data_IF_014164022412
#
_entry.id   IF_014164022412
#
_cell.length_a   1.000
_cell.length_b   1.000
_cell.length_c   1.000
_cell.angle_alpha   90.00
_cell.angle_beta   90.00
_cell.angle_gamma   90.00
#
_symmetry.space_group_name_H-M   'P 1'
#
loop_
_entity.id
_entity.type
_entity.pdbx_description
1 polymer ?
#
# COMPACT_ATOMS: atom_id res chain seq x y z
N UNK A 1 -9.69 0.58 -17.31
CA UNK A 1 -9.93 1.74 -16.51
C UNK A 1 -10.79 3.03 -16.53
N UNK A 2 -11.79 3.40 -16.19
CA UNK A 2 -11.89 4.86 -16.30
C UNK A 2 -12.04 5.02 -15.12
N UNK A 3 -11.65 7.02 -14.85
CA UNK A 3 -11.58 7.54 -13.69
C UNK A 3 -12.36 7.57 -12.50
N UNK A 4 -13.98 7.22 -12.88
CA UNK A 4 -15.18 6.64 -12.22
C UNK A 4 -14.12 5.81 -11.29
N UNK A 5 -13.58 4.73 -11.39
CA UNK A 5 -13.13 3.20 -10.96
C UNK A 5 -11.59 3.49 -10.54
N UNK A 6 -10.78 4.92 -10.69
CA UNK A 6 -9.82 5.42 -10.22
C UNK A 6 -9.78 5.46 -8.50
N UNK A 7 -8.42 4.12 -8.01
CA UNK A 7 -8.75 4.26 -6.50
C UNK A 7 -7.33 5.45 -6.39
N UNK A 8 -8.11 6.17 -4.82
CA UNK A 8 -6.75 6.60 -4.43
C UNK A 8 -5.71 6.48 -4.46
N UNK A 9 -4.24 6.96 -4.98
CA UNK A 9 -2.98 6.20 -4.55
C UNK A 9 -2.05 7.04 -3.79
N UNK A 10 -1.46 6.11 -2.92
CA UNK A 10 0.16 6.98 -2.22
C UNK A 10 1.38 6.38 -2.27
N UNK A 11 1.68 7.23 -1.61
CA UNK A 11 3.63 6.78 -2.18
C UNK A 11 4.09 8.15 -1.64
N UNK A 12 5.15 7.10 -1.31
CA UNK A 12 6.55 8.60 -1.22
C UNK A 12 7.47 8.79 -2.20
N UNK A 13 7.70 9.92 -3.01
CA UNK A 13 8.88 9.81 -4.12
C UNK A 13 10.12 10.11 -3.21
N UNK A 14 11.65 9.96 -4.25
CA UNK A 14 12.65 9.93 -4.27
C UNK A 14 13.04 11.28 -4.41
N UNK A 15 13.27 11.92 -3.77
CA UNK A 15 13.82 13.50 -3.78
C UNK A 15 15.34 13.68 -3.86
N UNK A 16 15.76 14.23 -5.08
CA UNK A 16 17.47 14.35 -5.38
C UNK A 16 17.45 15.83 -4.85
N UNK A 17 17.24 15.88 -3.55
CA UNK A 17 18.18 17.89 -2.77
C UNK A 17 18.41 16.93 -1.50
N UNK A 18 19.30 18.23 -0.61
CA UNK A 18 19.66 17.83 0.72
C UNK A 18 18.65 17.88 1.51
N UNK A 19 17.24 17.69 1.52
CA UNK A 19 16.13 18.72 2.03
C UNK A 19 15.61 16.82 2.91
N UNK A 20 15.77 16.89 4.33
CA UNK A 20 15.60 15.71 4.94
C UNK A 20 14.34 15.49 5.21
N UNK A 21 13.33 16.51 5.03
CA UNK A 21 11.78 16.16 5.26
C UNK A 21 11.36 15.22 3.96
N UNK A 22 10.79 13.96 4.38
CA UNK A 22 9.78 13.01 3.28
C UNK A 22 8.91 13.71 3.03
N UNK A 23 8.50 13.53 1.62
CA UNK A 23 7.42 13.80 1.06
C UNK A 23 6.81 13.02 0.78
N UNK A 24 5.11 13.11 0.73
CA UNK A 24 3.97 12.57 0.17
C UNK A 24 3.59 12.66 -0.59
N UNK A 25 2.69 11.76 -1.90
CA UNK A 25 2.02 12.01 -3.28
C UNK A 25 0.87 11.18 -2.87
N UNK A 26 -0.29 12.13 -3.13
CA UNK A 26 -1.49 11.72 -3.79
C UNK A 26 -2.10 11.36 -4.85
N UNK A 27 -2.47 10.35 -5.49
CA UNK A 27 -3.27 11.15 -6.89
C UNK A 27 -4.34 10.24 -6.83
N UNK A 28 -5.47 11.07 -6.87
CA UNK A 28 -6.98 10.62 -7.00
C UNK A 28 -7.98 11.27 -8.28
N UNK A 29 -8.78 10.79 -8.27
CA UNK A 29 -9.95 11.48 -8.94
C UNK A 29 -10.99 12.18 -8.17
N UNK A 30 -10.89 13.46 -8.42
CA UNK A 30 -11.97 13.84 -7.12
C UNK A 30 -13.58 13.81 -8.47
N UNK A 31 -13.95 13.71 -9.48
CA UNK A 31 -14.36 13.65 -10.22
C UNK A 31 -13.96 12.83 -11.70
N UNK A 32 -15.11 11.97 -12.30
CA UNK A 32 -15.22 11.40 -13.53
C UNK A 32 -14.47 11.89 -14.78
N UNK A 33 -13.62 12.96 -14.94
CA UNK A 33 -13.34 14.28 -15.32
C UNK A 33 -12.18 14.11 -15.05
N UNK A 34 -11.51 14.46 -13.96
CA UNK A 34 -9.89 14.99 -13.65
C UNK A 34 -9.36 13.99 -12.52
N UNK A 35 -8.10 14.35 -12.91
CA UNK A 35 -6.68 13.22 -11.83
C UNK A 35 -6.21 14.69 -11.24
N UNK A 36 -6.68 14.23 -9.66
CA UNK A 36 -5.92 14.70 -9.45
C UNK A 36 -4.09 14.56 -8.19
N UNK A 37 -3.23 15.43 -8.48
CA UNK A 37 -1.86 15.15 -7.60
C UNK A 37 -1.56 15.98 -6.87
N UNK A 38 -1.37 15.77 -5.72
CA UNK A 38 -1.12 16.50 -4.51
C UNK A 38 0.39 16.02 -3.73
N UNK A 39 1.29 16.52 -4.01
CA UNK A 39 2.85 16.19 -2.87
C UNK A 39 2.89 17.20 -1.92
N UNK A 40 3.21 16.80 -0.81
CA UNK A 40 3.17 17.59 0.23
C UNK A 40 4.36 17.35 1.60
N UNK A 41 4.95 17.85 1.79
CA UNK A 41 6.03 17.80 3.07
C UNK A 41 4.86 17.52 4.41
N UNK A 42 4.14 18.41 4.48
CA UNK A 42 2.88 18.57 5.96
C UNK A 42 3.17 19.67 6.20
N UNK A 43 4.38 20.25 6.33
CA UNK A 43 5.26 21.79 6.62
C UNK A 43 5.05 22.82 6.27
N UNK A 44 5.60 22.92 5.02
CA UNK A 44 6.21 23.93 4.33
C UNK A 44 5.35 24.27 3.30
N UNK A 45 5.63 22.79 2.37
CA UNK A 45 5.42 22.70 1.12
C UNK A 45 4.64 21.57 0.20
N UNK A 46 3.50 22.60 -0.24
CA UNK A 46 2.76 21.19 -1.32
C UNK A 46 2.24 21.85 -2.79
N UNK A 47 2.44 20.63 -3.17
CA UNK A 47 2.48 20.54 -4.38
C UNK A 47 0.88 20.91 -5.07
N UNK A 48 0.72 20.99 -6.08
CA UNK A 48 -1.00 19.99 -6.89
C UNK A 48 -0.67 20.28 -8.15
N UNK A 49 -1.13 19.38 -9.30
CA UNK A 49 -1.44 19.48 -9.98
C UNK A 49 -3.02 18.56 -10.73
N UNK A 50 -3.90 19.36 -11.46
CA UNK A 50 -5.13 19.03 -11.88
C UNK A 50 -4.65 18.63 -13.13
N UNK A 51 -5.51 17.24 -13.83
CA UNK A 51 -5.28 17.09 -15.10
C UNK A 51 -6.82 16.40 -15.13
N UNK A 52 -7.24 17.01 -16.62
CA UNK A 52 -8.48 16.93 -17.81
C UNK A 52 -8.38 15.20 -18.57
N UNK A 53 -9.10 14.88 -18.57
CA UNK A 53 -9.09 13.68 -19.75
C UNK A 53 -8.71 14.08 -20.64
N UNK A 54 -8.76 14.98 -21.35
CA UNK A 54 -7.78 15.83 -23.06
C UNK A 54 -6.29 15.48 -22.59
N UNK A 55 -6.07 16.29 -21.31
CA UNK A 55 -4.79 16.86 -20.80
C UNK A 55 -4.14 15.07 -20.72
N UNK A 56 -4.27 13.94 -20.10
CA UNK A 56 -4.27 12.96 -19.96
C UNK A 56 -4.16 11.91 -21.21
N UNK A 57 -4.96 12.36 -21.98
CA UNK A 57 -4.57 11.67 -23.28
C UNK A 57 -3.34 11.99 -24.34
N UNK A 58 -2.88 13.47 -24.11
CA UNK A 58 -2.17 14.38 -24.66
C UNK A 58 -1.08 13.59 -24.23
N UNK A 59 -1.07 13.31 -22.56
CA UNK A 59 0.37 12.85 -21.57
C UNK A 59 0.60 11.57 -22.69
N UNK A 60 -0.76 10.66 -22.63
CA UNK A 60 -0.68 8.95 -23.12
C UNK A 60 0.18 9.05 -24.55
N UNK A 61 0.12 10.54 -25.42
CA UNK A 61 0.66 10.31 -27.13
C UNK A 61 2.52 10.32 -26.67
N UNK A 62 2.36 11.59 -25.27
CA UNK A 62 3.88 12.15 -25.48
C UNK A 62 4.65 11.40 -24.47
N UNK A 63 4.16 10.25 -23.66
CA UNK A 63 4.70 8.78 -23.01
C UNK A 63 4.94 8.33 -23.88
N UNK A 64 4.66 7.93 -25.23
CA UNK A 64 4.63 6.78 -26.31
C UNK A 64 3.79 5.65 -25.96
N UNK A 65 3.02 5.63 -24.95
CA UNK A 65 2.40 4.58 -24.55
C UNK A 65 1.38 3.85 -25.27
N UNK A 66 1.50 3.07 -25.94
CA UNK A 66 -0.21 2.19 -26.98
C UNK A 66 -0.65 1.69 -26.24
N UNK A 67 -1.73 1.31 -27.13
CA UNK A 67 -3.33 0.39 -26.47
C UNK A 67 -4.32 1.38 -25.94
N UNK A 68 -5.24 0.81 -25.48
CA UNK A 68 -6.50 1.60 -25.05
C UNK A 68 -5.95 2.90 -23.88
N UNK A 69 -6.99 3.57 -23.40
CA UNK A 69 -7.05 4.33 -22.34
C UNK A 69 -6.91 3.89 -21.16
N UNK A 70 -7.31 2.53 -21.08
CA UNK A 70 -7.58 1.64 -19.84
C UNK A 70 -5.94 1.14 -19.70
N UNK A 71 -5.49 0.87 -20.66
CA UNK A 71 -3.74 0.08 -20.58
C UNK A 71 -2.94 1.29 -20.22
N UNK A 72 -3.48 2.77 -20.45
CA UNK A 72 -2.44 3.59 -20.16
C UNK A 72 -2.71 4.25 -18.01
N UNK A 73 -3.83 4.19 -17.68
CA UNK A 73 -4.07 4.18 -16.70
C UNK A 73 -3.68 3.40 -15.63
N UNK A 74 -4.26 2.21 -16.28
CA UNK A 74 -3.16 0.66 -15.83
C UNK A 74 -1.54 1.32 -15.55
N UNK A 75 -1.02 1.73 -17.27
CA UNK A 75 0.48 1.78 -16.80
C UNK A 75 0.83 2.94 -15.92
N UNK A 76 -0.28 3.93 -16.06
CA UNK A 76 0.18 5.33 -14.57
C UNK A 76 0.33 4.98 -13.47
N UNK A 77 -1.13 3.97 -12.84
CA UNK A 77 -1.43 2.93 -11.69
C UNK A 77 0.00 2.21 -11.22
N UNK A 78 0.34 1.68 -11.93
CA UNK A 78 1.83 0.52 -11.94
C UNK A 78 2.89 1.37 -12.02
N UNK A 79 3.06 2.79 -12.82
CA UNK A 79 4.25 3.53 -12.84
C UNK A 79 4.57 4.00 -11.05
N UNK A 80 3.44 4.54 -10.28
CA UNK A 80 3.53 5.16 -9.18
C UNK A 80 3.44 4.20 -8.08
N UNK A 81 2.89 3.00 -8.42
CA UNK A 81 2.95 2.09 -7.26
C UNK A 81 4.21 1.02 -7.21
N UNK A 82 5.13 0.69 -8.13
CA UNK A 82 6.04 -0.33 -8.54
C UNK A 82 7.31 0.41 -8.90
N UNK A 83 6.91 1.67 -9.41
CA UNK A 83 8.19 2.54 -10.41
C UNK A 83 9.03 3.17 -9.19
N UNK A 84 10.36 3.80 -9.87
CA UNK A 84 10.88 4.56 -9.32
C UNK A 84 10.18 6.13 -9.67
N UNK A 85 9.82 6.64 -8.25
CA UNK A 85 8.87 7.98 -8.43
C UNK A 85 9.80 8.91 -7.69
N UNK A 86 9.80 10.01 -8.14
CA UNK A 86 10.78 10.96 -8.02
C UNK A 86 10.48 12.61 -8.39
N UNK A 87 10.78 13.20 -7.17
CA UNK A 87 10.10 14.75 -7.59
C UNK A 87 11.53 15.27 -7.85
N UNK A 88 11.22 15.99 -8.98
CA UNK A 88 11.91 16.96 -9.11
C UNK A 88 11.72 18.62 -8.77
N UNK A 89 12.42 19.40 -8.34
CA UNK A 89 12.46 20.53 -8.13
C UNK A 89 12.42 21.48 -9.25
N UNK A 90 11.33 22.10 -9.89
CA UNK A 90 11.85 23.24 -10.85
C UNK A 90 11.47 24.83 -10.29
N UNK A 91 12.70 25.68 -10.46
CA UNK A 91 12.80 27.17 -10.33
C UNK A 91 12.98 27.03 -8.73
N UNK A 92 14.16 27.75 -8.82
CA UNK A 92 15.21 28.38 -7.80
C UNK A 92 14.65 29.67 -7.44
N UNK A 93 13.72 29.70 -6.67
CA UNK A 93 13.84 31.17 -6.11
C UNK A 93 15.18 31.59 -4.83
N UNK A 94 15.55 32.65 -5.01
CA UNK A 94 16.14 33.23 -3.50
C UNK A 94 15.62 33.02 -1.92
N UNK A 95 14.36 33.29 -2.10
CA UNK A 95 13.71 33.40 -1.13
C UNK A 95 12.62 32.55 -0.17
N UNK A 96 11.97 31.86 -1.41
CA UNK A 96 10.02 31.64 -1.53
C UNK A 96 9.97 29.95 -1.76
N UNK A 97 11.53 29.21 -1.92
CA UNK A 97 11.16 28.07 -1.81
C UNK A 97 11.08 27.49 -3.08
N UNK A 98 11.10 26.76 -3.76
CA UNK A 98 10.71 25.87 -5.09
C UNK A 98 9.28 26.41 -5.92
N UNK A 99 8.93 27.19 -6.72
CA UNK A 99 7.92 27.48 -7.47
C UNK A 99 7.42 26.57 -8.07
N UNK A 100 7.65 25.91 -8.89
CA UNK A 100 7.27 24.39 -9.22
C UNK A 100 8.16 23.15 -8.73
N UNK A 101 7.37 21.91 -9.06
CA UNK A 101 7.94 20.52 -8.75
C UNK A 101 7.73 19.50 -10.10
N UNK A 102 8.16 18.31 -10.50
CA UNK A 102 7.52 17.45 -11.08
C UNK A 102 7.89 16.34 -10.85
N UNK A 103 6.33 15.67 -10.76
CA UNK A 103 6.53 13.82 -10.04
C UNK A 103 6.89 12.90 -11.47
N UNK A 104 7.66 12.20 -11.41
CA UNK A 104 8.48 11.74 -12.37
C UNK A 104 8.25 9.99 -11.68
N UNK A 105 7.43 9.39 -12.76
CA UNK A 105 7.24 8.24 -12.26
C UNK A 105 7.95 7.22 -13.38
N UNK A 106 8.28 6.25 -13.52
CA UNK A 106 8.89 5.13 -14.23
C UNK A 106 8.40 3.73 -13.77
N UNK A 107 7.64 2.71 -14.27
CA UNK A 107 7.37 1.05 -14.16
C UNK A 107 8.79 0.54 -13.68
N UNK A 108 9.82 0.75 -14.84
CA UNK A 108 10.76 -0.16 -14.50
C UNK A 108 11.99 0.46 -15.65
N UNK A 109 13.06 0.22 -15.58
CA UNK A 109 14.25 0.39 -16.21
C UNK A 109 14.14 0.52 -17.82
N UNK A 110 13.71 1.23 -18.36
CA UNK A 110 14.17 1.04 -20.02
C UNK A 110 12.07 1.37 -19.92
N UNK A 111 11.12 1.80 -19.89
CA UNK A 111 10.41 1.84 -19.91
C UNK A 111 10.21 2.91 -19.85
N UNK A 112 8.73 3.84 -20.52
CA UNK A 112 8.48 5.14 -20.97
C UNK A 112 8.18 5.66 -19.14
N UNK A 113 9.09 7.31 -19.38
CA UNK A 113 8.70 7.82 -18.38
C UNK A 113 7.33 8.44 -18.22
N UNK A 114 6.23 8.88 -16.97
CA UNK A 114 5.54 9.60 -16.59
C UNK A 114 5.55 11.00 -16.01
N UNK A 115 6.05 11.88 -16.30
CA UNK A 115 5.98 13.18 -16.09
C UNK A 115 4.81 14.22 -15.48
N UNK A 116 4.61 14.74 -14.40
CA UNK A 116 3.39 15.49 -13.89
C UNK A 116 4.45 16.78 -13.41
N UNK A 117 3.66 17.92 -14.16
CA UNK A 117 4.15 19.34 -13.73
C UNK A 117 3.68 19.27 -12.78
N UNK A 118 3.89 19.80 -11.66
CA UNK A 118 2.89 20.67 -10.50
C UNK A 118 3.41 22.12 -10.04
N UNK A 119 2.17 22.71 -9.54
CA UNK A 119 2.18 23.84 -9.21
C UNK A 119 2.47 24.09 -7.37
N UNK A 120 3.08 25.48 -7.05
CA UNK A 120 3.11 25.42 -5.91
C UNK A 120 2.11 25.95 -5.16
N UNK A 121 1.42 25.75 -4.10
CA UNK A 121 0.19 26.06 -3.40
C UNK A 121 0.99 26.95 -2.08
N UNK A 122 -0.01 28.05 -1.86
CA UNK A 122 0.49 28.63 -0.70
C UNK A 122 -0.66 29.10 -0.03
N UNK A 123 -0.62 29.26 0.98
CA UNK A 123 -1.64 29.63 2.56
C UNK A 123 -3.02 28.84 2.12
N UNK A 124 -3.85 29.48 1.97
CA UNK A 124 -5.24 28.34 2.34
C UNK A 124 -5.49 27.10 1.35
N UNK A 125 -4.90 27.68 0.00
CA UNK A 125 -4.86 26.45 -0.59
C UNK A 125 -4.11 25.43 -0.55
N UNK A 126 -2.89 25.56 0.39
CA UNK A 126 -2.25 24.56 0.78
C UNK A 126 -2.98 23.29 2.14
N UNK A 127 -3.29 23.93 2.61
CA UNK A 127 -4.19 23.78 4.18
C UNK A 127 -5.27 23.01 3.05
N UNK A 128 -6.18 23.51 2.25
CA UNK A 128 -6.96 22.57 1.50
C UNK A 128 -6.77 21.43 1.23
N UNK A 129 -5.82 21.77 0.49
CA UNK A 129 -4.86 20.35 -0.33
C UNK A 129 -4.69 19.66 0.92
N UNK A 130 -4.02 19.67 1.61
CA UNK A 130 -3.26 18.91 2.88
C UNK A 130 -5.11 18.66 3.70
N UNK A 131 -5.81 19.11 3.97
CA UNK A 131 -6.81 18.78 4.29
C UNK A 131 -7.68 17.47 3.87
N UNK A 132 -8.23 17.80 2.67
CA UNK A 132 -8.40 16.82 1.25
C UNK A 132 -7.85 15.57 1.39
N UNK A 133 -5.80 15.52 1.41
CA UNK A 133 -5.27 14.32 1.37
C UNK A 133 -5.60 13.53 2.85
N UNK A 134 -5.71 14.60 4.18
CA UNK A 134 -5.67 13.87 5.10
C UNK A 134 -7.23 12.99 5.45
N UNK A 135 -8.25 13.79 4.88
CA UNK A 135 -9.49 12.97 4.72
C UNK A 135 -9.43 11.89 3.87
N UNK A 136 -9.13 11.89 2.59
CA UNK A 136 -9.21 10.29 2.05
C UNK A 136 -8.41 9.25 2.49
N UNK A 137 -6.87 9.62 3.53
CA UNK A 137 -6.54 8.53 3.85
C UNK A 137 -7.21 7.80 5.29
N UNK A 138 -7.71 8.92 5.73
CA UNK A 138 -9.04 8.77 6.86
C UNK A 138 -10.21 7.82 6.28
N UNK A 139 -10.98 8.21 5.24
CA UNK A 139 -11.71 7.19 4.81
C UNK A 139 -11.40 5.75 4.32
N UNK A 140 -10.05 5.69 3.73
CA UNK A 140 -9.72 4.53 3.38
C UNK A 140 -9.47 3.49 4.22
N UNK A 141 -8.90 4.03 5.62
CA UNK A 141 -8.68 3.04 7.13
C UNK A 141 -9.83 2.96 7.59
N UNK A 142 -11.27 3.62 7.46
CA UNK A 142 -12.11 3.50 8.22
C UNK A 142 -12.40 2.44 7.28
N UNK A 143 -12.53 2.25 5.89
CA UNK A 143 -13.14 1.39 4.88
C UNK A 143 -12.50 0.15 5.62
N UNK A 144 -11.40 -0.14 5.53
CA UNK A 144 -10.45 -1.53 5.63
C UNK A 144 -10.90 -2.07 7.43
N UNK A 145 -11.29 -0.94 8.08
CA UNK A 145 -11.78 -1.36 9.67
C UNK A 145 -12.87 -1.95 9.78
N UNK A 146 -14.16 -1.66 8.37
CA UNK A 146 -15.23 -1.36 8.91
C UNK A 146 -15.31 -3.15 7.88
N UNK A 147 -14.37 -3.43 6.75
CA UNK A 147 -14.59 -4.64 6.33
C UNK A 147 -14.13 -5.80 7.03
N UNK A 148 -12.68 -5.60 7.78
CA UNK A 148 -12.29 -6.60 8.95
C UNK A 148 -13.35 -6.88 9.98
N UNK A 149 -14.30 -5.56 10.20
CA UNK A 149 -15.19 -6.09 11.39
C UNK A 149 -16.30 -6.73 10.84
N UNK A 150 -16.63 -6.89 9.61
CA UNK A 150 -17.55 -7.61 8.77
C UNK A 150 -16.96 -9.06 8.77
N UNK A 151 -15.83 -8.82 8.67
CA UNK A 151 -15.23 -10.92 8.70
C UNK A 151 -15.08 -11.11 9.53
N UNK A 152 -15.04 -10.83 10.82
CA UNK A 152 -15.29 -10.54 12.35
C UNK A 152 -16.36 -11.29 12.80
N UNK A 153 -17.29 -10.47 12.25
CA UNK A 153 -18.58 -11.04 12.03
C UNK A 153 -19.25 -12.33 11.68
N UNK A 154 -18.73 -12.41 10.35
CA UNK A 154 -19.19 -13.20 9.64
C UNK A 154 -18.58 -14.88 9.92
N UNK A 155 -17.51 -14.59 10.45
CA UNK A 155 -16.95 -15.73 11.51
C UNK A 155 -17.34 -16.19 12.85
N UNK A 156 -17.84 -15.01 13.39
CA UNK A 156 -18.47 -15.36 15.05
C UNK A 156 -19.80 -16.26 14.86
N UNK A 157 -20.66 -15.44 13.63
CA UNK A 157 -21.89 -16.15 13.21
C UNK A 157 -22.01 -17.28 12.90
N UNK A 158 -20.80 -17.87 12.01
CA UNK A 158 -20.85 -19.26 11.46
C UNK A 158 -20.38 -20.10 12.68
N UNK A 159 -19.42 -19.64 13.41
CA UNK A 159 -19.02 -20.46 14.59
C UNK A 159 -20.28 -20.55 15.46
N UNK A 160 -21.23 -19.84 15.86
CA UNK A 160 -22.19 -19.84 16.54
C UNK A 160 -23.45 -20.44 16.19
N UNK A 161 -23.55 -20.46 14.78
CA UNK A 161 -24.44 -21.63 13.91
C UNK A 161 -24.19 -23.22 13.69
N UNK A 162 -22.80 -22.78 14.09
CA UNK A 162 -21.58 -24.33 13.96
C UNK A 162 -22.49 -25.27 15.42
N UNK A 163 -21.76 -24.25 16.16
CA UNK A 163 -22.55 -25.15 17.96
C UNK A 163 -23.71 -25.40 18.08
N UNK A 164 -24.78 -24.52 17.16
CA UNK A 164 -25.97 -25.42 17.44
C UNK A 164 -26.38 -26.57 16.51
N UNK A 165 -25.78 -26.97 15.65
CA UNK A 165 -25.94 -28.48 15.18
C UNK A 165 -24.87 -29.45 15.86
N UNK A 166 -23.78 -29.20 16.48
CA UNK A 166 -23.20 -30.23 17.14
C UNK A 166 -24.21 -30.41 19.00
N UNK A 167 -24.89 -29.36 19.07
CA UNK A 167 -25.73 -29.76 20.25
C UNK A 167 -26.89 -30.12 20.66
N UNK A 168 -27.58 -30.09 18.56
CA UNK A 168 -28.70 -31.12 18.52
C UNK A 168 -28.60 -33.08 18.43
N UNK A 169 -27.03 -33.23 18.49
CA UNK A 169 -27.19 -34.53 18.04
C UNK A 169 -26.96 -35.41 19.49
N UNK A 170 -27.38 -34.95 21.19
CA UNK A 170 -26.88 -35.56 22.47
C UNK A 170 -28.62 -36.14 23.12
N UNK A 171 -29.70 -35.52 21.84
CA UNK A 171 -31.26 -35.57 23.10
C UNK A 171 -32.35 -36.94 22.94
N UNK A 172 -31.30 -37.69 21.70
CA UNK A 172 -32.30 -39.11 21.75
C UNK A 172 -31.82 -40.04 22.33
N UNK A 173 -31.91 -40.38 24.02
CA UNK A 173 -31.80 -41.52 24.79
C UNK A 173 -31.68 -41.12 26.57
N UNK A 174 -33.18 -40.73 26.58
CA UNK A 174 -33.21 -41.77 27.95
C UNK A 174 -34.63 -40.79 28.78
N UNK A 175 -35.43 -41.40 28.31
CA UNK A 175 -36.89 -41.56 29.52
C UNK A 175 -37.05 -43.02 29.98
N UNK A 176 -36.61 -42.51 31.25
CA UNK A 176 -36.81 -43.74 32.62
C UNK A 176 -36.82 -42.95 34.10
N UNK A 177 -37.97 -42.70 34.73
CA UNK A 177 -38.59 -42.62 35.86
C UNK A 177 -37.61 -41.78 36.87
N UNK A 178 -38.18 -41.35 37.51
CA UNK A 178 -38.54 -41.05 38.78
C UNK A 178 -37.72 -40.65 39.82
N UNK A 179 -38.57 -39.62 40.39
CA UNK A 179 -38.09 -38.94 41.95
C UNK A 179 -36.41 -38.00 42.98
N UNK A 180 -36.69 -37.20 43.17
CA UNK A 180 -36.44 -36.45 44.41
C UNK A 180 -34.92 -35.62 44.25
N UNK A 181 -35.85 -34.10 44.59
CA UNK A 181 -35.29 -33.53 45.16
C UNK A 181 -33.97 -33.66 46.00
N UNK A 182 -32.77 -32.32 45.55
CA UNK A 182 -31.94 -31.67 46.68
C UNK A 182 -30.63 -30.79 46.60
N UNK A 183 -30.61 -29.89 46.68
CA UNK A 183 -29.76 -29.04 47.12
C UNK A 183 -28.37 -28.75 46.54
N UNK A 184 -28.53 -27.44 45.96
CA UNK A 184 -27.26 -26.56 45.88
C UNK A 184 -26.01 -26.60 46.96
N UNK A 185 -24.76 -26.73 47.03
CA UNK A 185 -23.85 -25.82 47.43
C UNK A 185 -22.57 -26.53 47.06
N UNK A 186 -21.48 -25.59 47.22
CA UNK A 186 -20.27 -25.20 46.97
C UNK A 186 -19.92 -25.18 45.75
N UNK A 187 -19.09 -23.41 45.79
CA UNK A 187 -18.12 -23.01 46.20
C UNK A 187 -17.00 -23.88 46.31
N UNK A 188 -16.33 -22.58 45.32
CA UNK A 188 -13.94 -22.78 46.13
C UNK A 188 -13.47 -24.00 44.59
N UNK A 189 -12.10 -23.81 44.69
CA UNK A 189 -11.55 -22.62 44.78
C UNK A 189 -9.96 -23.11 44.04
N UNK A 190 -8.96 -22.19 43.58
CA UNK A 190 -7.86 -22.77 43.55
C UNK A 190 -6.88 -24.20 43.04
N UNK A 191 -6.56 -23.68 42.01
CA UNK A 191 -4.49 -23.64 42.34
C UNK A 191 -3.80 -24.97 41.30
N UNK A 192 -2.73 -24.30 40.81
CA UNK A 192 -1.37 -24.98 40.79
C UNK A 192 -1.11 -25.94 39.11
N UNK A 193 -0.23 -25.29 38.63
CA UNK A 193 1.32 -25.64 38.02
C UNK A 193 1.08 -27.08 37.62
N UNK A 194 1.32 -27.31 36.34
CA UNK A 194 2.68 -27.67 35.61
C UNK A 194 3.29 -27.99 34.65
N UNK A 195 4.17 -27.33 33.96
CA UNK A 195 5.09 -27.52 32.84
C UNK A 195 5.67 -28.97 32.85
N UNK A 196 5.96 -29.74 31.63
CA UNK A 196 7.17 -29.65 31.41
C UNK A 196 7.19 -30.60 29.56
N UNK A 197 8.38 -29.18 29.48
CA UNK A 197 9.28 -29.14 28.57
C UNK A 197 9.32 -30.57 26.91
N UNK A 198 9.77 -30.14 25.54
CA UNK A 198 9.90 -30.25 24.36
C UNK A 198 10.67 -31.20 23.55
N UNK A 199 10.19 -31.51 22.46
CA UNK A 199 10.80 -32.95 21.87
C UNK A 199 11.40 -32.28 20.31
N UNK A 200 12.40 -32.36 20.09
CA UNK A 200 13.08 -32.84 18.84
C UNK A 200 12.89 -32.44 17.66
N UNK A 201 14.16 -31.93 17.26
CA UNK A 201 14.08 -31.97 15.91
C UNK A 201 15.25 -32.79 15.00
N UNK A 202 15.00 -33.64 14.00
CA UNK A 202 16.50 -33.88 13.66
C UNK A 202 17.19 -33.34 12.18
N UNK A 203 18.18 -32.69 12.52
CA UNK A 203 19.11 -31.95 11.21
C UNK A 203 19.69 -32.94 10.35
N UNK A 204 19.57 -32.24 9.19
CA UNK A 204 20.56 -32.59 7.77
C UNK A 204 21.08 -31.12 7.19
N UNK A 205 21.94 -30.93 7.79
CA UNK A 205 22.96 -30.35 7.28
C UNK A 205 23.80 -30.71 5.98
N UNK A 206 23.54 -30.33 4.77
CA UNK A 206 24.79 -30.34 3.53
C UNK A 206 25.42 -29.04 2.65
N UNK A 207 26.93 -28.84 3.07
CA UNK A 207 26.99 -27.70 1.99
C UNK A 207 27.92 -28.38 1.27
N UNK A 208 27.24 -28.40 0.07
CA UNK A 208 28.08 -28.81 -1.03
C UNK A 208 28.85 -28.21 -2.29
N UNK A 209 29.86 -27.85 -1.92
CA UNK A 209 31.48 -27.67 -2.49
C UNK A 209 31.43 -25.93 -3.59
N UNK A 210 32.49 -25.35 -2.69
CA UNK A 210 33.13 -24.67 -4.06
C UNK A 210 33.74 -25.29 -5.01
N UNK A 211 33.67 -25.08 -6.28
CA UNK A 211 34.99 -24.65 -7.44
C UNK A 211 35.27 -23.39 -7.60
N UNK A 212 36.90 -23.60 -7.03
CA UNK A 212 37.70 -22.66 -8.20
C UNK A 212 37.39 -21.39 -9.01
N UNK A 213 38.35 -20.80 -8.70
CA UNK A 213 39.19 -19.75 -9.63
C UNK A 213 39.76 -20.10 -10.81
N UNK A 214 38.97 -19.69 -11.77
CA UNK A 214 40.22 -19.94 -13.09
C UNK A 214 40.15 -18.48 -13.78
N UNK A 215 41.31 -18.14 -13.79
CA UNK A 215 42.13 -17.09 -13.99
C UNK A 215 41.84 -16.94 -15.96
N UNK A 216 41.87 -15.84 -16.58
CA UNK A 216 41.04 -15.77 -17.76
C UNK A 216 41.64 -13.82 -18.44
N UNK A 217 43.02 -14.00 -18.25
CA UNK A 217 43.00 -13.17 -19.88
C UNK A 217 43.18 -11.85 -20.03
N UNK A 218 43.82 -10.72 -19.21
CA UNK A 218 43.85 -9.64 -19.81
C UNK A 218 44.25 -9.45 -21.09
N UNK A 219 43.34 -9.14 -22.06
CA UNK A 219 44.08 -8.98 -23.79
C UNK A 219 44.44 -7.40 -23.68
N UNK A 220 45.70 -7.22 -23.51
CA UNK A 220 46.13 -5.78 -23.85
C UNK A 220 46.74 -5.93 -25.49
N UNK A 221 46.33 -5.40 -26.14
CA UNK A 221 46.20 -4.48 -27.42
C UNK A 221 47.51 -4.18 -27.21
N UNK A 222 48.89 -3.68 -28.32
CA UNK A 222 49.62 -3.11 -28.02
C UNK A 222 49.34 -1.75 -28.73
N UNK A 223 50.15 -0.94 -28.21
CA UNK A 223 50.21 0.47 -29.03
C UNK A 223 51.05 0.40 -30.14
N UNK A 224 51.28 1.10 -31.13
CA UNK A 224 52.41 1.92 -32.14
C UNK A 224 52.48 1.62 -33.75
N UNK A 225 52.81 2.49 -34.04
CA UNK A 225 52.75 3.23 -35.70
C UNK A 225 51.41 2.98 -36.53
#
# INVERSE_FOLDING_TARGET
MDLSKFEALFGEPNVESTVHTPFLFQVHAPDPCHLRVVVTDFLSTTFEAIRSIQQLDDMRDETGVGGSWSDFLEYLVNSLNFGDVKLVFDGQSKSAGPGSARLVAQKSKGMPRISVSLRSLLGTAANEAIASFLSSVEQGTNYYLAEKSEHLQKQLDGLVYSNRHTSQKIHDKLTSDTSAAATLYGISDKQSDQNPSPMKAPKRVVPAHRRSKVRGVLLQDTEDD
#
